data_IF_550629579530
#
_entry.id   IF_550629579530
#
_cell.length_a   1.000
_cell.length_b   1.000
_cell.length_c   1.000
_cell.angle_alpha   90.00
_cell.angle_beta   90.00
_cell.angle_gamma   90.00
#
_symmetry.space_group_name_H-M   'P 1'
#
loop_
_entity.id
_entity.type
_entity.pdbx_description
1 polymer ?
#
# COMPACT_ATOMS: atom_id res chain seq x y z
N UNK A 1 -33.19 1.26 -19.62
CA UNK A 1 -33.21 2.17 -18.24
C UNK A 1 -32.90 1.83 -17.15
N UNK A 2 -31.53 2.49 -17.28
CA UNK A 2 -30.72 2.68 -15.97
C UNK A 2 -31.01 4.25 -15.01
N UNK A 3 -31.41 4.15 -14.13
CA UNK A 3 -31.81 4.90 -13.34
C UNK A 3 -31.15 4.93 -11.83
N UNK A 4 -29.79 5.09 -12.00
CA UNK A 4 -29.10 4.29 -10.65
C UNK A 4 -29.20 5.50 -10.07
N UNK A 5 -29.53 6.81 -10.50
CA UNK A 5 -29.13 8.03 -9.29
C UNK A 5 -30.28 8.88 -9.46
N UNK A 6 -31.44 8.36 -8.44
CA UNK A 6 -32.85 9.40 -7.66
C UNK A 6 -33.28 9.84 -9.04
N UNK A 7 -34.31 10.98 -9.04
CA UNK A 7 -34.83 11.29 -9.69
C UNK A 7 -33.94 12.63 -10.07
N UNK A 8 -33.31 13.12 -11.13
CA UNK A 8 -32.92 14.07 -11.51
C UNK A 8 -31.44 13.73 -12.17
N UNK A 9 -30.82 12.61 -11.92
CA UNK A 9 -29.70 12.42 -12.33
C UNK A 9 -29.90 11.32 -13.74
N UNK A 10 -29.71 11.62 -14.70
CA UNK A 10 -29.65 10.79 -16.35
C UNK A 10 -28.40 11.19 -16.07
N UNK A 11 -27.85 10.09 -16.49
CA UNK A 11 -26.41 9.11 -16.70
C UNK A 11 -25.98 7.88 -16.55
N UNK A 12 -25.10 6.95 -17.02
CA UNK A 12 -24.60 6.27 -16.54
C UNK A 12 -23.85 6.06 -15.21
N UNK A 13 -23.59 5.28 -14.21
CA UNK A 13 -22.68 5.56 -13.25
C UNK A 13 -21.08 5.70 -13.65
N UNK A 14 -21.08 6.65 -13.14
CA UNK A 14 -19.58 7.63 -13.17
C UNK A 14 -18.70 7.38 -11.76
N UNK A 15 -18.21 6.54 -11.65
CA UNK A 15 -17.61 6.08 -10.38
C UNK A 15 -16.43 6.28 -10.75
N UNK A 16 -15.23 7.35 -10.70
CA UNK A 16 -14.00 7.74 -10.89
C UNK A 16 -13.52 6.71 -9.74
N UNK A 17 -12.82 5.52 -9.53
CA UNK A 17 -11.99 4.95 -8.77
C UNK A 17 -11.02 4.16 -9.54
N UNK A 18 -10.73 4.68 -9.20
CA UNK A 18 -9.17 3.19 -9.43
C UNK A 18 -9.46 2.35 -8.77
N UNK A 19 -10.23 1.47 -8.85
CA UNK A 19 -9.90 0.23 -8.34
C UNK A 19 -8.61 -0.92 -8.77
N UNK A 20 -7.70 -0.33 -7.55
CA UNK A 20 -7.09 -1.32 -7.79
C UNK A 20 -7.48 -2.53 -7.56
N UNK A 21 -7.16 -3.61 -8.13
CA UNK A 21 -7.62 -4.81 -7.97
C UNK A 21 -6.80 -4.94 -6.44
N UNK A 22 -7.43 -5.01 -5.17
CA UNK A 22 -6.74 -5.36 -4.15
C UNK A 22 -5.67 -6.80 -3.81
N UNK A 23 -4.62 -6.72 -4.27
CA UNK A 23 -3.81 -7.94 -4.38
C UNK A 23 -3.91 -8.62 -2.79
N UNK A 24 -4.86 -9.71 -2.50
CA UNK A 24 -4.82 -10.22 -1.21
C UNK A 24 -3.03 -10.35 -0.95
N UNK A 25 -2.16 -10.13 0.18
CA UNK A 25 -1.36 -10.69 0.32
C UNK A 25 -1.05 -11.45 1.63
N UNK A 26 -0.31 -12.57 1.84
CA UNK A 26 -0.08 -13.61 2.99
C UNK A 26 1.10 -13.43 3.54
N UNK A 27 1.26 -13.28 4.46
CA UNK A 27 2.58 -13.59 5.10
C UNK A 27 2.90 -14.69 5.35
N UNK A 28 4.39 -14.75 5.09
CA UNK A 28 5.24 -16.27 5.32
C UNK A 28 6.13 -16.26 6.01
N UNK A 29 6.99 -15.24 6.34
CA UNK A 29 7.79 -14.80 6.79
C UNK A 29 8.39 -13.98 7.46
N UNK A 30 9.24 -13.47 8.65
CA UNK A 30 9.88 -12.22 8.68
C UNK A 30 11.51 -12.60 8.74
N UNK A 31 12.63 -12.10 8.32
CA UNK A 31 13.72 -11.96 8.86
C UNK A 31 14.33 -11.97 10.24
N UNK A 32 14.87 -12.55 10.78
CA UNK A 32 15.23 -12.40 12.39
C UNK A 32 15.89 -11.50 12.52
N UNK A 33 15.22 -10.16 13.37
CA UNK A 33 15.77 -8.77 13.22
C UNK A 33 15.86 -8.22 12.53
N UNK A 34 14.68 -8.19 11.37
CA UNK A 34 14.80 -7.70 10.35
C UNK A 34 13.51 -6.28 10.36
N UNK A 35 12.91 -5.64 11.50
CA UNK A 35 12.31 -4.89 11.95
C UNK A 35 13.64 -3.97 12.54
N UNK A 36 13.81 -2.66 12.67
CA UNK A 36 14.67 -1.81 12.95
C UNK A 36 14.04 -0.98 13.55
N UNK A 37 14.30 -0.84 14.90
CA UNK A 37 14.26 0.62 15.85
C UNK A 37 15.11 1.75 15.38
N UNK A 38 14.74 2.77 14.77
CA UNK A 38 15.80 4.59 14.95
C UNK A 38 17.05 4.16 13.72
N UNK A 39 17.06 2.65 13.78
CA UNK A 39 18.35 2.60 12.37
C UNK A 39 18.39 1.59 11.81
N UNK A 40 19.30 1.49 10.24
CA UNK A 40 19.04 -0.05 10.60
C UNK A 40 20.49 -0.65 10.48
N UNK A 41 21.41 0.13 11.34
CA UNK A 41 22.66 -0.41 12.35
C UNK A 41 22.23 -1.22 13.47
N UNK A 42 20.84 -0.57 13.73
CA UNK A 42 20.09 -1.19 15.26
C UNK A 42 20.30 -2.63 15.26
N UNK A 43 20.46 -3.10 16.33
CA UNK A 43 20.82 -4.66 16.72
C UNK A 43 20.43 -4.87 18.36
N UNK A 44 20.28 -5.85 18.31
CA UNK A 44 19.76 -6.66 19.84
C UNK A 44 18.40 -5.92 20.15
N UNK A 45 18.29 -5.49 21.53
CA UNK A 45 16.81 -4.77 22.26
C UNK A 45 16.08 -3.82 20.89
N UNK A 46 16.73 -3.30 19.73
CA UNK A 46 16.20 -2.55 18.82
C UNK A 46 16.09 -3.46 17.22
N UNK A 47 16.18 -4.48 17.25
CA UNK A 47 16.23 -5.61 16.21
C UNK A 47 14.87 -6.37 16.75
N UNK A 48 14.05 -6.07 15.74
CA UNK A 48 12.67 -7.06 15.88
C UNK A 48 12.39 -8.22 14.59
N UNK A 49 11.78 -9.13 15.26
CA UNK A 49 11.04 -10.29 14.16
C UNK A 49 9.95 -10.25 14.15
N UNK A 50 8.89 -9.88 13.18
CA UNK A 50 7.46 -10.41 13.04
C UNK A 50 7.54 -11.10 12.89
N UNK A 51 6.21 -12.13 13.63
CA UNK A 51 5.41 -13.35 13.66
C UNK A 51 4.31 -13.79 12.98
N UNK A 52 3.61 -12.04 12.49
CA UNK A 52 2.35 -12.09 11.33
C UNK A 52 2.74 -10.69 10.92
N UNK A 53 2.39 -9.99 9.75
CA UNK A 53 1.90 -9.11 8.67
C UNK A 53 0.67 -9.45 8.06
N UNK A 54 -0.32 -7.78 7.99
CA UNK A 54 -1.19 -7.83 7.28
C UNK A 54 -0.74 -6.59 6.70
N UNK A 55 -1.06 -7.10 5.54
CA UNK A 55 -0.83 -5.53 4.57
C UNK A 55 -2.05 -4.83 4.07
N UNK A 56 -2.72 -3.50 4.15
CA UNK A 56 -3.97 -3.21 3.53
C UNK A 56 -3.33 -2.44 2.38
N UNK A 57 -3.48 -2.72 1.02
CA UNK A 57 -3.29 -2.30 -0.36
C UNK A 57 -3.82 -0.75 -0.50
N UNK A 58 -4.90 -0.57 -0.22
CA UNK A 58 -5.86 0.72 -0.48
C UNK A 58 -5.21 1.71 1.05
N UNK A 59 -4.83 1.30 1.92
CA UNK A 59 -4.77 2.45 3.02
C UNK A 59 -3.28 2.72 2.20
N UNK A 60 -2.10 1.10 2.57
CA UNK A 60 -0.60 1.43 2.25
C UNK A 60 -0.34 1.10 3.93
N UNK A 61 -1.28 0.68 4.79
CA UNK A 61 -0.83 0.40 5.80
C UNK A 61 -0.56 -0.92 5.98
N UNK A 62 1.00 -1.24 6.41
CA UNK A 62 1.09 -2.72 7.21
C UNK A 62 1.14 -2.77 8.71
N UNK A 63 0.35 -3.71 8.98
CA UNK A 63 0.46 -4.19 10.61
C UNK A 63 1.32 -5.42 10.73
N UNK A 64 2.14 -5.12 11.74
CA UNK A 64 3.26 -6.20 11.94
C UNK A 64 3.12 -7.18 13.67
N UNK A 65 2.65 -8.11 13.92
CA UNK A 65 2.69 -8.29 14.80
C UNK A 65 3.82 -8.77 15.72
N UNK A 66 4.26 -8.42 16.32
CA UNK A 66 5.84 -8.50 16.92
C UNK A 66 5.60 -8.29 18.80
N UNK A 67 5.26 -9.97 19.41
CA UNK A 67 5.10 -9.95 20.78
C UNK A 67 5.97 -9.08 21.63
N UNK A 68 5.39 -8.55 22.66
CA UNK A 68 6.06 -7.52 23.54
C UNK A 68 7.42 -6.69 23.20
N UNK A 69 7.08 -5.85 22.14
CA UNK A 69 8.11 -5.06 21.36
C UNK A 69 8.44 -4.33 22.46
N UNK A 70 7.78 -3.38 22.81
CA UNK A 70 7.40 -2.17 24.08
C UNK A 70 7.92 -0.98 23.05
N UNK A 71 7.72 -0.94 22.12
CA UNK A 71 7.57 0.57 20.77
C UNK A 71 6.37 1.15 21.33
N UNK A 72 6.42 2.52 20.78
CA UNK A 72 5.90 3.46 21.23
C UNK A 72 5.53 4.28 20.01
N UNK A 73 4.54 5.18 19.63
CA UNK A 73 3.84 6.02 18.69
C UNK A 73 5.37 6.88 18.57
N UNK A 74 6.18 7.26 19.17
CA UNK A 74 7.21 8.18 19.48
C UNK A 74 8.60 7.34 18.62
N UNK A 75 8.36 6.28 18.27
CA UNK A 75 9.70 5.56 17.39
C UNK A 75 9.11 5.43 16.13
N UNK A 76 10.09 5.17 15.35
CA UNK A 76 10.66 5.05 13.66
C UNK A 76 10.77 3.47 13.83
N UNK A 77 10.40 3.14 12.82
CA UNK A 77 10.90 1.78 12.71
C UNK A 77 11.54 1.34 11.02
N UNK A 78 12.47 0.71 10.50
CA UNK A 78 12.69 -0.05 9.15
C UNK A 78 12.13 -1.12 9.11
N UNK A 79 12.26 -1.84 8.12
CA UNK A 79 12.00 -2.91 7.72
C UNK A 79 13.62 -3.16 6.47
N UNK A 80 14.45 -3.78 7.09
CA UNK A 80 15.68 -4.55 5.97
C UNK A 80 14.91 -5.01 4.40
N UNK A 81 15.87 -4.61 3.64
CA UNK A 81 15.62 -4.96 2.37
C UNK A 81 15.34 -6.26 2.16
N UNK A 82 13.60 -7.12 1.51
CA UNK A 82 13.33 -8.51 1.95
C UNK A 82 13.03 -8.94 2.98
N UNK A 83 13.21 -8.40 4.18
CA UNK A 83 12.99 -8.94 5.36
C UNK A 83 11.56 -8.95 5.70
N UNK A 84 10.50 -9.00 5.01
CA UNK A 84 9.23 -9.47 4.82
C UNK A 84 9.37 -10.61 3.71
N UNK A 85 8.71 -11.26 3.81
CA UNK A 85 8.18 -12.08 2.77
C UNK A 85 6.34 -12.95 2.71
N UNK A 86 5.83 -12.31 1.46
CA UNK A 86 4.48 -12.80 1.11
C UNK A 86 4.55 -13.57 -0.03
N UNK A 87 3.38 -14.41 0.51
CA UNK A 87 2.68 -14.46 -1.53
C UNK A 87 1.39 -13.92 -1.36
N UNK A 88 1.56 -13.59 -2.62
CA UNK A 88 0.19 -12.50 -3.66
C UNK A 88 -0.91 -12.97 -4.24
N UNK A 89 -2.00 -12.70 -3.80
CA UNK A 89 -2.93 -13.23 -5.09
C UNK A 89 -2.76 -12.66 -6.64
N UNK A 90 -2.00 -12.06 -7.23
CA UNK A 90 -1.86 -11.49 -8.68
C UNK A 90 -0.41 -12.71 -9.14
N UNK A 91 -0.57 -13.91 -8.98
CA UNK A 91 0.45 -15.30 -9.03
C UNK A 91 -0.45 -16.00 -8.39
N UNK A 92 -1.43 -16.36 -7.76
CA UNK A 92 -2.09 -17.20 -6.96
C UNK A 92 -1.69 -17.74 -6.15
N UNK A 93 -0.77 -16.74 -5.47
CA UNK A 93 0.20 -17.30 -4.31
C UNK A 93 1.19 -18.21 -4.59
N UNK A 94 1.66 -17.99 -6.19
CA UNK A 94 2.68 -19.12 -6.02
C UNK A 94 4.25 -19.08 -5.53
N UNK A 95 4.36 -17.57 -5.87
CA UNK A 95 5.58 -17.52 -5.42
C UNK A 95 5.87 -16.82 -4.17
N UNK A 96 6.62 -16.37 -3.71
CA UNK A 96 7.13 -15.78 -2.96
C UNK A 96 7.80 -14.51 -2.78
N UNK A 97 7.28 -13.23 -2.28
CA UNK A 97 7.73 -11.67 -2.60
C UNK A 97 8.10 -11.17 -1.58
N UNK A 98 9.87 -11.27 -1.66
CA UNK A 98 10.31 -10.31 -0.69
C UNK A 98 9.90 -8.67 -0.45
N UNK A 99 10.01 -8.62 0.75
CA UNK A 99 9.77 -7.13 0.56
C UNK A 99 10.54 -6.41 1.99
N UNK A 100 10.87 -5.18 1.94
CA UNK A 100 10.54 -4.00 0.72
C UNK A 100 11.68 -4.51 -0.01
N UNK A 101 11.85 -4.67 -1.07
CA UNK A 101 12.55 -4.40 -2.53
C UNK A 101 13.12 -3.08 -2.70
N UNK A 102 14.34 -3.83 -2.77
CA UNK A 102 15.32 -2.37 -3.15
C UNK A 102 15.41 -2.04 -4.29
N UNK A 103 16.01 -1.07 -5.02
CA UNK A 103 16.13 -0.16 -6.21
C UNK A 103 16.86 -1.36 -6.85
N UNK A 104 16.48 -1.23 -8.04
CA UNK A 104 16.97 -2.30 -9.68
C UNK A 104 16.78 -1.65 -10.51
N UNK A 105 17.75 -0.96 -11.30
CA UNK A 105 17.49 -0.84 -12.59
C UNK A 105 16.80 -1.87 -13.38
N UNK A 106 16.51 -3.07 -13.85
CA UNK A 106 16.00 -4.12 -14.37
C UNK A 106 14.80 -4.13 -13.97
N UNK A 107 14.43 -4.92 -12.86
CA UNK A 107 13.15 -5.21 -11.96
C UNK A 107 12.26 -4.33 -11.27
N UNK A 108 13.20 -2.92 -10.33
CA UNK A 108 12.56 -2.38 -9.76
C UNK A 108 13.21 -1.16 -9.78
N UNK A 109 12.72 -0.12 -10.51
CA UNK A 109 13.90 1.14 -10.65
C UNK A 109 13.41 1.95 -9.64
N UNK A 110 12.34 2.10 -8.90
CA UNK A 110 12.07 3.09 -8.00
C UNK A 110 12.14 2.50 -6.73
N UNK A 111 12.30 1.00 -6.10
CA UNK A 111 12.27 0.49 -5.36
C UNK A 111 10.62 0.80 -4.82
N UNK A 112 10.64 -0.53 -3.38
CA UNK A 112 9.48 0.23 -2.63
C UNK A 112 9.75 0.99 -1.96
N UNK A 113 8.03 1.81 -1.70
CA UNK A 113 8.43 3.23 -0.72
C UNK A 113 9.11 3.17 0.34
N UNK A 114 9.27 2.35 1.04
CA UNK A 114 10.10 1.88 2.61
C UNK A 114 11.22 1.58 2.42
N UNK A 115 11.61 1.32 1.22
CA UNK A 115 12.79 0.67 1.10
C UNK A 115 14.22 1.46 1.57
N UNK A 116 15.04 1.17 2.87
CA UNK A 116 15.90 2.42 2.90
C UNK A 116 15.50 3.02 3.89
N UNK A 117 14.52 3.58 3.82
CA UNK A 117 13.62 4.01 5.05
C UNK A 117 12.78 3.78 6.76
N UNK A 118 13.02 4.88 7.44
CA UNK A 118 12.84 4.58 8.85
C UNK A 118 11.20 5.46 8.76
N UNK A 119 10.26 4.66 9.09
CA UNK A 119 8.99 5.38 9.00
C UNK A 119 7.99 5.21 10.62
N UNK A 120 7.40 6.44 10.60
CA UNK A 120 6.88 6.28 11.85
C UNK A 120 5.82 5.28 12.25
N UNK A 121 5.84 4.86 13.40
CA UNK A 121 4.86 4.11 13.77
C UNK A 121 2.65 5.12 13.98
N UNK A 122 1.84 4.44 13.42
CA UNK A 122 1.12 5.05 13.60
C UNK A 122 -0.30 4.68 14.46
N UNK A 123 0.18 3.21 14.60
CA UNK A 123 -0.74 2.33 16.08
C UNK A 123 0.20 1.43 16.51
N UNK A 124 0.08 1.80 17.94
CA UNK A 124 0.87 0.22 19.08
C UNK A 124 -0.12 -0.12 19.72
N UNK A 125 -0.20 -1.30 19.64
CA UNK A 125 -0.87 -1.87 21.02
C UNK A 125 0.57 -2.50 21.60
N UNK A 126 0.39 -4.06 22.89
CA UNK A 126 1.44 -4.52 22.94
C UNK A 126 2.13 -5.27 22.30
N UNK A 127 1.14 -5.97 21.33
CA UNK A 127 1.85 -7.31 20.01
C UNK A 127 2.12 -6.72 18.94
N UNK A 128 1.96 -5.21 18.55
CA UNK A 128 1.23 -5.03 17.29
C UNK A 128 1.56 -3.49 17.04
N UNK A 129 2.21 -3.28 16.13
CA UNK A 129 2.40 -1.84 15.21
C UNK A 129 1.82 -1.68 13.86
N UNK A 130 1.41 -0.45 13.43
CA UNK A 130 0.67 -0.45 12.51
C UNK A 130 1.48 1.13 11.83
N UNK A 131 1.80 0.39 10.49
CA UNK A 131 2.97 1.83 9.40
C UNK A 131 2.22 2.14 8.33
N UNK A 132 3.06 3.04 7.97
CA UNK A 132 2.40 3.58 6.50
C UNK A 132 4.10 2.86 5.89
N UNK A 133 3.56 2.52 4.77
CA UNK A 133 4.42 1.39 3.68
C UNK A 133 4.07 1.73 2.78
N UNK A 134 3.40 2.53 2.03
CA UNK A 134 2.80 2.84 0.55
C UNK A 134 1.71 1.75 0.02
N UNK A 135 0.96 2.86 -0.69
CA UNK A 135 -0.21 1.91 -1.16
C UNK A 135 -0.12 1.15 -2.27
N UNK A 136 -0.54 0.06 -2.07
CA UNK A 136 0.15 -1.27 -2.78
C UNK A 136 -0.90 -1.53 -4.18
N UNK A 137 -0.26 -1.49 -5.62
CA UNK A 137 -0.63 -1.98 -6.82
C UNK A 137 -1.45 -0.49 -7.71
N UNK A 138 -0.93 -0.57 -8.57
CA UNK A 138 -1.48 0.77 -9.70
C UNK A 138 -1.35 1.81 -9.51
N UNK A 139 -0.61 2.24 -8.15
CA UNK A 139 -0.36 3.26 -7.63
C UNK A 139 0.06 4.20 -8.49
N UNK A 140 -0.22 4.50 -9.76
CA UNK A 140 -0.32 5.69 -10.83
C UNK A 140 0.02 6.74 -10.71
N UNK A 141 0.53 7.64 -10.69
CA UNK A 141 1.08 9.51 -10.33
C UNK A 141 0.85 10.16 -11.14
N UNK A 142 0.15 11.51 -10.64
CA UNK A 142 -0.11 12.53 -12.00
C UNK A 142 -1.39 12.20 -12.57
N UNK A 143 -2.02 11.59 -12.80
CA UNK A 143 -3.81 11.60 -13.19
C UNK A 143 -4.24 12.92 -12.48
N UNK A 144 -4.63 14.04 -13.20
CA UNK A 144 -5.37 15.01 -13.04
C UNK A 144 -6.80 14.75 -13.66
N UNK A 145 -8.01 14.16 -12.98
CA UNK A 145 -9.20 14.77 -13.58
C UNK A 145 -10.13 15.82 -13.19
N UNK A 146 -10.91 16.41 -13.90
CA UNK A 146 -11.57 17.30 -13.57
C UNK A 146 -13.35 16.52 -13.61
N UNK A 147 -14.36 17.01 -12.92
CA UNK A 147 -15.74 16.77 -13.19
C UNK A 147 -16.23 18.06 -12.99
N UNK A 148 -17.23 18.19 -14.73
CA UNK A 148 -18.20 19.26 -14.63
C UNK A 148 -19.38 18.73 -14.67
N UNK A 149 -20.42 19.61 -13.77
CA UNK A 149 -21.45 19.07 -14.20
C UNK A 149 -22.00 20.09 -14.61
N UNK A 150 -23.08 19.80 -15.98
CA UNK A 150 -23.56 20.07 -16.92
C UNK A 150 -24.95 20.75 -16.84
N UNK A 151 -25.54 21.70 -17.51
CA UNK A 151 -27.17 21.77 -17.77
C UNK A 151 -27.77 20.78 -17.73
N UNK A 152 -28.37 20.43 -17.14
CA UNK A 152 -29.34 19.17 -16.89
C UNK A 152 -29.17 17.81 -16.13
N UNK A 153 -28.05 18.62 -15.46
CA UNK A 153 -27.07 17.33 -14.47
C UNK A 153 -26.07 16.40 -15.05
N UNK A 154 -25.63 16.28 -16.40
CA UNK A 154 -24.90 15.51 -16.79
C UNK A 154 -23.51 15.95 -16.38
N UNK A 155 -22.87 14.48 -16.09
CA UNK A 155 -21.32 14.79 -15.03
C UNK A 155 -20.34 14.34 -16.83
N UNK A 156 -19.73 15.51 -16.63
CA UNK A 156 -18.27 15.24 -17.95
C UNK A 156 -17.23 15.45 -17.54
N UNK A 157 -16.19 14.51 -17.47
CA UNK A 157 -14.96 14.14 -17.16
C UNK A 157 -13.87 14.82 -18.33
N UNK A 158 -13.17 15.39 -17.39
CA UNK A 158 -11.84 15.73 -18.46
C UNK A 158 -10.58 15.27 -17.79
N UNK A 159 -10.18 14.24 -18.48
CA UNK A 159 -8.65 14.04 -18.50
C UNK A 159 -7.54 14.82 -18.60
N UNK A 160 -7.47 15.99 -17.43
CA UNK A 160 -6.20 17.01 -17.80
C UNK A 160 -4.95 16.47 -17.47
N UNK A 161 -4.63 14.99 -17.21
CA UNK A 161 -3.34 14.43 -17.16
C UNK A 161 -3.42 13.15 -17.12
N UNK A 162 -3.35 12.28 -17.67
CA UNK A 162 -3.62 10.37 -17.62
C UNK A 162 -2.77 9.97 -16.70
N UNK A 163 -1.35 10.60 -16.31
CA UNK A 163 -0.33 10.50 -15.28
C UNK A 163 0.64 9.16 -15.57
N UNK A 164 1.02 8.24 -14.84
CA UNK A 164 1.91 7.13 -15.55
C UNK A 164 1.74 6.58 -14.36
N UNK A 165 2.29 4.95 -14.96
CA UNK A 165 1.67 3.54 -13.86
C UNK A 165 1.11 3.38 -13.05
N UNK A 166 -0.29 3.60 -14.05
CA UNK A 166 -1.64 2.92 -13.84
C UNK A 166 -1.47 1.60 -14.34
N UNK A 167 -2.29 0.79 -13.47
CA UNK A 167 -2.24 -0.66 -13.71
C UNK A 167 -3.55 -0.87 -13.85
N UNK A 168 -4.32 -1.18 -14.91
CA UNK A 168 -5.38 -1.24 -15.41
C UNK A 168 -6.65 -0.49 -14.43
N UNK A 169 -6.43 0.64 -14.86
CA UNK A 169 -7.29 1.94 -14.04
C UNK A 169 -8.93 1.55 -14.50
N UNK A 170 -9.87 1.17 -13.29
CA UNK A 170 -11.17 0.98 -13.79
C UNK A 170 -12.29 2.42 -12.77
N UNK A 171 -12.95 2.15 -14.05
CA UNK A 171 -14.23 3.70 -13.70
C UNK A 171 -14.81 2.64 -12.53
N UNK A 172 -15.16 3.21 -11.72
CA UNK A 172 -16.16 2.40 -10.58
C UNK A 172 -17.65 3.50 -10.35
#
# INVERSE_FOLDING_TARGET
>A
EDNTFGSGYRGGTVAIGVTDIAYVHKFVSSGIGSIRKGSFAASGANAFTATDADYESHSGLLKLTIPSHGLTTSDTVGIDTGGLVFKCSKDDFFGNHPYPRGLSITSNPNGDPIAGIQTAIREVTTNTITIFVGQGGGGGTGANITATVGVGGTLAFNIVSAGTSYVNPRLI
#
